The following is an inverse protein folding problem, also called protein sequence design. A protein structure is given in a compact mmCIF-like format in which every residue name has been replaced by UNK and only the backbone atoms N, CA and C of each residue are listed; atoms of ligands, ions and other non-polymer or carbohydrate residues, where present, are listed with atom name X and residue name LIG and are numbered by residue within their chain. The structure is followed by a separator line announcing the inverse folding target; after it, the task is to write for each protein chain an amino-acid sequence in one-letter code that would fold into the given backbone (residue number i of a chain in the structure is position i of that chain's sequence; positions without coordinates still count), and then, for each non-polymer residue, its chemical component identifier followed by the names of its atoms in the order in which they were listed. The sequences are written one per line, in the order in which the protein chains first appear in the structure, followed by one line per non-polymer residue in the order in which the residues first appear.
data_IF_278209010390
#
_entry.id   IF_278209010390
#
_cell.length_a   1.000
_cell.length_b   1.000
_cell.length_c   1.000
_cell.angle_alpha   90.00
_cell.angle_beta   90.00
_cell.angle_gamma   90.00
#
_symmetry.space_group_name_H-M   'P 1'
#
loop_
_entity.id
_entity.type
_entity.pdbx_description
1 polymer ?
#
# COMPACT_ATOMS: atom_id res chain seq x y z
N UNK A 1 6.29 -10.96 24.51
CA UNK A 1 7.98 -9.57 24.17
C UNK A 1 7.67 -9.34 22.63
N UNK A 2 7.04 -8.72 22.33
CA UNK A 2 6.63 -8.12 20.66
C UNK A 2 7.59 -6.81 20.92
N UNK A 3 8.73 -7.89 19.92
CA UNK A 3 10.08 -7.12 19.87
C UNK A 3 9.65 -5.61 18.74
N UNK A 4 9.84 -4.83 19.26
CA UNK A 4 9.33 -3.26 18.08
C UNK A 4 10.66 -3.31 17.31
N UNK A 5 11.02 -3.83 16.09
CA UNK A 5 12.08 -3.72 15.21
C UNK A 5 11.28 -2.92 13.95
N UNK A 6 11.25 -1.84 14.59
CA UNK A 6 10.52 -0.48 13.40
C UNK A 6 11.95 0.23 13.14
N UNK A 7 12.08 0.15 12.08
CA UNK A 7 13.15 1.24 11.28
C UNK A 7 12.89 1.99 10.57
N UNK A 8 12.91 2.90 10.75
CA UNK A 8 12.06 4.63 10.12
C UNK A 8 13.53 5.17 9.58
N UNK A 9 13.57 5.64 8.73
CA UNK A 9 14.85 6.31 7.58
C UNK A 9 14.01 7.40 7.30
N UNK A 10 14.51 8.96 7.38
CA UNK A 10 14.16 10.42 6.85
C UNK A 10 14.77 10.94 6.69
N UNK A 11 15.41 11.07 5.14
CA UNK A 11 16.33 12.00 4.62
C UNK A 11 15.89 13.17 3.99
N UNK A 12 16.18 14.28 4.13
CA UNK A 12 15.54 15.29 3.24
C UNK A 12 16.48 16.40 3.16
N UNK A 13 16.41 17.70 1.72
CA UNK A 13 17.50 18.22 1.11
C UNK A 13 16.19 18.93 1.04
N UNK A 14 17.00 20.29 0.69
CA UNK A 14 15.88 21.59 -0.28
C UNK A 14 14.95 21.17 -1.01
N UNK A 15 13.58 20.55 -1.13
CA UNK A 15 12.58 20.63 -2.05
C UNK A 15 12.59 18.87 -2.59
N UNK A 16 13.51 17.86 -1.72
CA UNK A 16 13.41 16.63 -1.97
C UNK A 16 13.19 15.78 -0.36
N UNK A 17 12.30 15.29 -0.33
CA UNK A 17 12.08 14.22 1.01
C UNK A 17 12.11 12.86 0.75
N UNK A 18 13.13 12.04 1.55
CA UNK A 18 13.02 10.55 0.94
C UNK A 18 13.11 9.57 2.60
N UNK A 19 11.82 8.99 2.60
CA UNK A 19 11.68 8.21 3.53
C UNK A 19 11.50 6.66 3.02
N UNK A 20 12.41 5.50 4.42
CA UNK A 20 11.95 4.29 3.89
C UNK A 20 11.61 3.59 5.24
N UNK A 21 11.40 2.58 5.35
CA UNK A 21 10.50 1.56 6.98
C UNK A 21 10.59 0.37 6.66
N UNK A 22 10.99 0.10 7.55
CA UNK A 22 10.64 -1.79 7.62
C UNK A 22 10.30 -2.20 9.42
N UNK A 23 9.13 -2.79 9.22
CA UNK A 23 8.06 -2.74 10.91
C UNK A 23 7.43 -4.45 10.46
N UNK A 24 8.17 -5.22 12.01
CA UNK A 24 7.22 -6.39 11.56
C UNK A 24 6.38 -5.93 12.46
N UNK A 25 5.31 -6.28 11.84
CA UNK A 25 3.93 -6.54 12.30
C UNK A 25 3.35 -7.79 12.61
N UNK A 26 1.92 -8.16 13.00
CA UNK A 26 1.34 -9.25 13.67
C UNK A 26 1.41 -10.25 12.68
N UNK A 27 1.59 -11.87 13.60
CA UNK A 27 1.98 -13.17 12.69
C UNK A 27 3.65 -12.81 12.01
N UNK A 28 4.27 -12.46 12.25
CA UNK A 28 5.88 -12.29 11.53
C UNK A 28 5.58 -11.62 9.95
N UNK A 29 4.56 -11.24 10.07
CA UNK A 29 4.22 -10.07 8.77
C UNK A 29 5.68 -9.43 9.00
N UNK A 30 6.11 -8.48 7.68
CA UNK A 30 6.97 -7.89 6.94
C UNK A 30 6.16 -6.74 6.54
N UNK A 31 5.94 -5.28 7.31
CA UNK A 31 5.96 -4.00 6.80
C UNK A 31 6.68 -3.26 6.43
N UNK A 32 7.14 -3.03 5.08
CA UNK A 32 7.76 -1.91 4.11
C UNK A 32 7.29 -0.78 3.50
N UNK A 33 7.85 0.40 3.45
CA UNK A 33 7.32 0.99 2.97
C UNK A 33 9.04 1.86 2.58
N UNK A 34 8.88 2.67 1.26
CA UNK A 34 9.43 3.43 0.65
C UNK A 34 8.97 4.71 0.14
N UNK A 35 9.22 5.99 0.13
CA UNK A 35 8.76 7.50 -0.32
C UNK A 35 9.59 7.92 -0.76
N UNK A 36 9.53 8.80 -1.62
CA UNK A 36 10.11 10.02 -2.02
C UNK A 36 8.95 11.19 -2.31
N UNK A 37 9.06 12.41 -2.12
CA UNK A 37 8.51 13.62 -2.53
C UNK A 37 9.52 14.30 -3.17
N UNK A 38 9.15 15.32 -3.82
CA UNK A 38 9.56 16.31 -4.19
C UNK A 38 8.57 17.69 -4.58
N UNK A 39 9.00 18.52 -4.05
CA UNK A 39 8.94 19.79 -3.93
C UNK A 39 9.11 20.53 -4.87
N UNK A 40 8.24 21.31 -5.88
CA UNK A 40 8.34 21.74 -7.01
C UNK A 40 7.91 23.46 -6.74
N UNK A 41 8.26 23.92 -5.67
CA UNK A 41 7.60 24.68 -4.87
C UNK A 41 6.08 25.50 -5.68
N UNK A 42 5.94 26.41 -6.60
CA UNK A 42 4.37 27.34 -7.01
C UNK A 42 3.98 26.40 -7.74
N UNK A 43 4.56 25.46 -8.00
CA UNK A 43 4.26 23.97 -8.75
C UNK A 43 3.78 22.72 -8.29
N UNK A 44 3.78 22.75 -6.92
CA UNK A 44 2.85 21.49 -5.93
C UNK A 44 4.03 20.67 -5.42
N UNK A 45 3.58 20.08 -5.33
CA UNK A 45 4.34 18.42 -4.43
C UNK A 45 4.09 17.17 -5.43
N UNK A 46 5.26 16.51 -5.71
CA UNK A 46 4.80 14.93 -7.05
C UNK A 46 5.40 14.09 -5.73
N UNK A 47 4.91 13.19 -5.14
CA UNK A 47 5.40 12.10 -4.44
C UNK A 47 4.97 10.94 -5.15
N UNK A 48 6.48 9.93 -4.88
CA UNK A 48 6.31 8.19 -5.33
C UNK A 48 6.33 7.54 -4.22
N UNK A 49 5.40 6.55 -4.05
CA UNK A 49 5.41 5.76 -2.47
C UNK A 49 5.27 4.00 -3.04
N UNK A 50 5.77 3.27 -2.29
CA UNK A 50 5.74 1.71 -2.30
C UNK A 50 5.54 1.16 -1.16
N UNK A 51 4.37 0.37 -0.81
CA UNK A 51 4.35 -0.27 0.71
C UNK A 51 4.38 -1.90 -0.04
N UNK A 52 5.18 -2.43 0.81
CA UNK A 52 4.85 -4.19 0.75
C UNK A 52 4.51 -4.39 2.14
N UNK A 53 3.38 -5.42 2.05
CA UNK A 53 3.61 -6.36 3.13
C UNK A 53 3.37 -7.73 3.00
N UNK A 54 4.23 -8.72 3.42
CA UNK A 54 4.79 -9.72 3.39
C UNK A 54 4.69 -10.44 4.54
N UNK A 55 3.96 -12.01 3.97
CA UNK A 55 4.16 -12.94 5.62
C UNK A 55 5.33 -14.09 5.15
N UNK A 56 5.79 -14.38 6.18
CA UNK A 56 6.28 -15.89 6.46
C UNK A 56 6.07 -16.71 5.42
N UNK A 57 6.88 -17.68 4.58
CA UNK A 57 6.79 -18.92 4.77
C UNK A 57 6.13 -19.97 6.01
N UNK A 58 4.85 -20.61 5.60
CA UNK A 58 4.27 -21.48 6.15
C UNK A 58 4.35 -22.73 5.18
N UNK A 59 4.15 -23.77 6.08
CA UNK A 59 3.64 -24.74 5.29
C UNK A 59 2.42 -25.16 5.00
N UNK A 60 2.04 -25.96 3.97
CA UNK A 60 0.61 -26.46 3.20
C UNK A 60 0.18 -27.76 4.12
N UNK A 61 -0.57 -27.46 4.85
CA UNK A 61 -0.84 -28.62 5.67
C UNK A 61 -2.57 -29.54 5.36
N UNK A 62 -2.45 -30.59 4.96
CA UNK A 62 -4.37 -30.91 4.44
C UNK A 62 -4.23 -32.15 6.14
N UNK A 63 -5.59 -32.72 6.22
CA UNK A 63 -6.07 -33.68 7.35
C UNK A 63 -5.17 -34.82 6.58
N UNK A 64 -5.02 -35.46 6.45
CA UNK A 64 -4.22 -36.34 5.82
C UNK A 64 -2.62 -36.50 6.28
N UNK A 65 -1.87 -35.31 6.28
CA UNK A 65 -0.34 -34.23 6.59
C UNK A 65 -0.64 -33.31 7.44
N UNK A 66 -0.60 -33.47 8.48
CA UNK A 66 -1.25 -32.42 9.36
C UNK A 66 0.73 -31.31 9.94
N UNK A 67 1.69 -32.07 9.34
CA UNK A 67 2.91 -31.73 9.75
C UNK A 67 3.24 -30.88 8.57
N UNK A 68 2.33 -31.29 7.31
CA UNK A 68 2.74 -30.32 6.61
C UNK A 68 3.02 -31.04 4.60
N UNK A 69 2.85 -30.72 3.38
CA UNK A 69 2.95 -31.29 2.51
C UNK A 69 4.53 -31.43 2.00
N UNK A 70 5.16 -30.58 2.38
CA UNK A 70 6.07 -30.36 1.89
C UNK A 70 6.30 -29.21 1.10
N UNK A 71 5.19 -28.54 0.55
CA UNK A 71 4.61 -27.30 -0.01
C UNK A 71 4.95 -26.48 0.91
N UNK A 72 5.56 -24.92 0.86
CA UNK A 72 5.46 -23.86 1.38
C UNK A 72 4.34 -22.32 0.46
N UNK A 73 3.17 -21.84 1.37
CA UNK A 73 3.16 -20.31 0.91
C UNK A 73 3.55 -19.32 1.38
N UNK A 74 3.19 -18.89 1.29
CA UNK A 74 3.57 -16.87 1.30
C UNK A 74 2.09 -16.34 0.71
N UNK A 75 1.96 -14.94 1.53
CA UNK A 75 1.63 -14.06 0.93
C UNK A 75 2.21 -12.69 0.63
N UNK A 76 2.18 -11.98 -0.07
CA UNK A 76 2.80 -10.58 -0.72
C UNK A 76 1.33 -9.89 -0.91
N UNK A 77 1.54 -8.40 -0.30
CA UNK A 77 0.79 -7.44 -1.00
C UNK A 77 1.80 -6.11 -1.30
N UNK A 78 1.85 -5.95 -2.62
CA UNK A 78 2.37 -4.57 -2.69
C UNK A 78 1.28 -3.80 -3.23
N UNK A 79 1.64 -2.34 -2.68
CA UNK A 79 1.19 -1.27 -3.79
C UNK A 79 2.00 0.02 -4.18
N UNK A 80 2.09 0.60 -4.85
CA UNK A 80 2.75 1.65 -5.84
C UNK A 80 1.89 2.82 -6.08
N UNK A 81 2.24 4.15 -5.84
CA UNK A 81 1.31 5.10 -6.48
C UNK A 81 2.31 6.16 -6.41
N UNK A 82 1.45 7.26 -7.51
CA UNK A 82 1.94 8.65 -7.76
C UNK A 82 1.20 9.37 -7.45
N UNK A 83 1.55 10.51 -6.71
CA UNK A 83 0.74 11.50 -5.56
C UNK A 83 1.37 13.23 -6.25
N UNK A 84 0.17 13.67 -6.57
CA UNK A 84 0.56 15.33 -6.52
C UNK A 84 -0.55 15.93 -5.90
N UNK A 85 -0.22 17.00 -5.71
CA UNK A 85 -0.78 17.80 -4.67
C UNK A 85 -0.10 19.31 -4.92
N UNK A 86 -1.77 20.47 -4.65
CA UNK A 86 -0.63 21.76 -4.86
C UNK A 86 -1.94 22.28 -4.12
N UNK A 87 -1.15 23.75 -3.61
CA UNK A 87 -1.96 24.48 -2.72
C UNK A 87 -2.77 25.54 -4.04
N UNK A 88 -3.66 25.61 -4.50
CA UNK A 88 -4.89 26.14 -5.41
C UNK A 88 -4.72 28.24 -4.80
N UNK A 89 -4.96 27.99 -3.00
CA UNK A 89 -4.70 29.40 -3.10
C UNK A 89 -4.25 28.96 -1.22
N UNK A 90 -3.94 30.31 -0.45
CA UNK A 90 -3.49 30.35 0.54
C UNK A 90 -3.86 29.42 1.75
N UNK A 91 -5.13 29.28 1.51
CA UNK A 91 -5.70 28.33 2.88
C UNK A 91 -6.92 26.91 1.79
N UNK A 92 -6.64 26.38 0.32
CA UNK A 92 -7.16 25.32 0.08
C UNK A 92 -6.06 24.95 -0.72
N UNK A 93 -6.12 23.39 -0.44
CA UNK A 93 -4.97 22.28 -1.16
C UNK A 93 -5.68 21.31 -1.70
N UNK A 94 -5.85 21.11 -3.04
CA UNK A 94 -5.94 19.84 -3.97
C UNK A 94 -4.89 18.72 -3.71
N UNK A 95 -5.16 17.47 -3.88
CA UNK A 95 -4.37 16.20 -4.25
C UNK A 95 -4.66 15.17 -4.15
N UNK A 96 -3.91 14.87 -5.17
CA UNK A 96 -4.37 13.04 -5.87
C UNK A 96 -3.53 12.29 -5.72
N UNK A 97 -3.70 10.81 -6.13
CA UNK A 97 -2.75 9.57 -6.09
C UNK A 97 -3.28 9.09 -7.37
N UNK A 98 -2.53 8.28 -7.77
CA UNK A 98 -3.02 6.97 -8.50
C UNK A 98 -2.28 5.95 -8.47
N UNK A 99 -2.75 4.75 -8.28
CA UNK A 99 -2.25 3.79 -7.19
C UNK A 99 -2.24 2.57 -8.56
N UNK A 100 -1.33 1.29 -8.22
CA UNK A 100 -1.01 0.27 -8.56
C UNK A 100 -1.21 -0.74 -7.42
N UNK A 101 -2.18 -1.97 -7.34
CA UNK A 101 -2.21 -2.42 -6.07
C UNK A 101 -1.86 -4.26 -6.40
N UNK A 102 -1.48 -4.84 -5.95
CA UNK A 102 -1.14 -6.17 -6.51
C UNK A 102 -1.27 -6.92 -5.25
N UNK A 103 -2.22 -8.32 -4.61
CA UNK A 103 -2.08 -9.12 -3.71
C UNK A 103 -1.70 -10.16 -4.06
N UNK A 104 -0.66 -11.23 -3.89
CA UNK A 104 -0.76 -12.88 -3.89
C UNK A 104 -0.75 -13.58 -3.02
N UNK A 105 -0.79 -14.32 -3.17
CA UNK A 105 -1.12 -15.49 -2.06
C UNK A 105 -1.46 -16.77 -2.47
N UNK A 106 0.25 -17.65 -2.16
CA UNK A 106 0.40 -18.95 -3.03
C UNK A 106 0.54 -19.17 -4.35
N UNK A 107 -0.52 -19.18 -5.07
CA UNK A 107 -0.63 -19.47 -6.39
C UNK A 107 -1.54 -18.74 -6.94
N UNK A 108 -2.40 -17.67 -6.53
CA UNK A 108 -3.39 -16.86 -6.56
C UNK A 108 -2.63 -15.25 -6.85
N UNK A 109 -2.86 -14.56 -7.49
CA UNK A 109 -2.85 -12.93 -7.80
C UNK A 109 -3.96 -12.06 -8.25
N UNK A 110 -4.47 -11.32 -7.30
CA UNK A 110 -5.12 -9.75 -7.89
C UNK A 110 -4.73 -8.92 -7.87
N UNK A 111 -5.40 -7.90 -9.33
CA UNK A 111 -4.32 -6.96 -9.46
C UNK A 111 -5.33 -5.66 -9.08
N UNK A 112 -5.19 -4.66 -9.38
CA UNK A 112 -6.09 -3.57 -9.60
C UNK A 112 -5.42 -2.17 -9.63
N UNK A 113 -6.18 -1.17 -10.51
CA UNK A 113 -5.55 0.42 -9.59
C UNK A 113 -6.64 0.92 -9.54
N UNK A 114 -5.83 2.10 -9.05
CA UNK A 114 -7.09 3.00 -7.95
C UNK A 114 -7.02 4.32 -7.91
N UNK A 115 -7.83 5.43 -7.74
CA UNK A 115 -7.40 6.56 -7.61
C UNK A 115 -7.56 7.59 -6.32
N UNK A 116 -7.22 8.18 -5.60
CA UNK A 116 -7.11 9.09 -4.32
C UNK A 116 -7.41 10.61 -4.64
N UNK A 117 -8.29 11.31 -4.43
CA UNK A 117 -8.79 12.58 -4.48
C UNK A 117 -8.91 13.20 -2.99
N UNK A 118 -8.17 14.30 -2.55
CA UNK A 118 -8.27 14.67 -1.07
C UNK A 118 -8.16 16.37 -1.87
N UNK A 119 -8.53 16.66 -0.69
CA UNK A 119 -8.97 18.36 -0.38
C UNK A 119 -8.28 18.83 0.96
N UNK A 120 -7.94 19.99 1.14
CA UNK A 120 -7.40 20.23 2.53
C UNK A 120 -7.85 21.97 2.75
N UNK A 121 -8.64 22.28 3.92
CA UNK A 121 -9.44 23.77 3.98
C UNK A 121 -8.38 24.12 4.95
N UNK A 122 -7.40 25.16 5.18
CA UNK A 122 -7.53 25.78 6.76
C UNK A 122 -8.47 27.24 6.83
N UNK A 123 -9.41 27.10 8.00
CA UNK A 123 -9.96 27.93 8.14
C UNK A 123 -9.13 29.02 8.90
N UNK A 124 -9.88 30.59 8.78
CA UNK A 124 -9.54 31.24 9.63
C UNK A 124 -9.99 31.58 11.26
N UNK A 125 -10.52 30.13 11.91
CA UNK A 125 -10.43 30.15 13.35
C UNK A 125 -9.61 29.56 14.17
N UNK A 126 -9.00 30.00 14.52
CA UNK A 126 -7.61 29.49 15.18
C UNK A 126 -7.07 28.55 14.81
N UNK A 127 -6.10 28.02 13.27
CA UNK A 127 -6.16 26.82 12.86
C UNK A 127 -6.72 25.75 12.77
N UNK A 128 -8.11 25.58 12.65
CA UNK A 128 -8.81 24.38 12.42
C UNK A 128 -8.52 24.04 11.06
N UNK A 129 -8.03 22.87 10.65
CA UNK A 129 -8.08 22.64 9.53
C UNK A 129 -9.38 21.35 9.07
N UNK A 130 -9.84 21.22 7.78
CA UNK A 130 -11.06 20.63 7.30
C UNK A 130 -10.57 19.73 6.28
N UNK A 131 -10.52 18.63 5.99
CA UNK A 131 -9.84 18.11 5.33
C UNK A 131 -11.09 16.81 4.83
N UNK A 132 -11.35 16.53 2.97
CA UNK A 132 -11.95 15.64 2.32
C UNK A 132 -11.63 15.00 2.15
N UNK A 133 -11.56 13.03 2.25
CA UNK A 133 -10.83 12.87 1.07
C UNK A 133 -11.68 11.17 0.14
N UNK A 134 -11.50 10.84 -0.93
CA UNK A 134 -12.36 9.65 -1.61
C UNK A 134 -11.14 8.95 -1.54
N UNK A 135 -10.66 7.78 -1.52
CA UNK A 135 -9.46 6.85 -1.30
C UNK A 135 -10.17 5.21 -1.83
N UNK A 136 -9.20 4.57 -2.85
CA UNK A 136 -9.66 3.49 -3.62
C UNK A 136 -10.47 3.46 -4.08
N UNK A 137 -10.83 4.32 -5.15
CA UNK A 137 -11.59 4.15 -6.21
C UNK A 137 -11.12 3.71 -7.08
N UNK A 138 -12.12 2.65 -7.62
CA UNK A 138 -10.92 1.54 -8.19
C UNK A 138 -11.52 0.62 -9.12
N UNK A 139 -10.76 -0.45 -9.52
CA UNK A 139 -11.60 -1.64 -10.21
C UNK A 139 -12.25 -2.31 -9.29
N UNK A 140 -12.49 -3.48 -9.37
CA UNK A 140 -12.64 -4.75 -8.43
C UNK A 140 -11.67 -5.77 -8.61
N UNK A 141 -11.21 -6.01 -7.81
CA UNK A 141 -9.89 -7.21 -7.23
C UNK A 141 -10.44 -8.10 -7.37
N UNK A 142 -10.26 -9.30 -8.15
CA UNK A 142 -9.94 -10.55 -7.84
C UNK A 142 -9.52 -11.60 -7.68
N UNK A 143 -9.05 -12.51 -6.97
CA UNK A 143 -7.81 -13.31 -7.23
C UNK A 143 -8.54 -14.49 -8.52
N UNK A 144 -6.91 -14.82 -8.93
CA UNK A 144 -6.73 -15.47 -10.28
C UNK A 144 -5.62 -16.09 -9.92
N UNK A 145 -6.17 -17.83 -10.27
CA UNK A 145 -4.98 -18.46 -9.97
C UNK A 145 -5.57 -20.20 -10.40
N UNK A 146 -4.13 -20.95 -10.31
CA UNK A 146 -4.41 -22.04 -10.77
C UNK A 146 -5.54 -22.91 -9.62
N UNK A 147 -5.14 -23.07 -8.69
CA UNK A 147 -5.90 -23.73 -7.36
C UNK A 147 -7.96 -23.18 -7.53
N UNK A 148 -8.12 -22.11 -8.07
CA UNK A 148 -9.62 -21.44 -8.62
C UNK A 148 -10.06 -21.93 -9.01
N UNK A 149 -9.47 -22.67 -10.14
CA UNK A 149 -10.39 -23.46 -11.35
C UNK A 149 -10.93 -24.72 -10.95
N UNK A 150 -12.58 -24.91 -10.84
CA UNK A 150 -12.83 -26.41 -10.62
C UNK A 150 -12.97 -26.63 -12.04
N UNK A 151 -12.41 -27.58 -12.42
CA UNK A 151 -12.86 -27.95 -13.08
C UNK A 151 -14.58 -29.13 -13.28
N UNK A 152 -15.10 -28.86 -14.10
CA UNK A 152 -16.40 -29.59 -14.21
C UNK A 152 -16.59 -30.23 -14.72
N UNK A 153 -16.92 -31.30 -14.58
CA UNK A 153 -17.06 -32.79 -15.51
C UNK A 153 -18.53 -32.41 -16.01
N UNK A 154 -18.50 -32.51 -17.39
CA UNK A 154 -19.88 -32.60 -17.87
C UNK A 154 -20.09 -33.64 -18.32
N UNK A 155 -20.88 -34.20 -17.46
CA UNK A 155 -21.75 -35.88 -17.40
C UNK A 155 -22.64 -35.51 -18.45
#
# INVERSE_FOLDING_TARGET
MIEKNTKIYIAGHKGIGIQFGSNAWLAAMKYQFASIGLDLKSKGIIGINIINLSSPNDFVRTVEQPHGTGEKFSSNDLSASITYAKMLTDRFSLGGSFKFIQQSIWHSTAKTVAVDIGTLFETPFNGIRLGASISNYGGKMRMQGRDQKISVDPD
#
